data_IF_537133838158
#
_entry.id   IF_537133838158
#
_cell.length_a   1.000
_cell.length_b   1.000
_cell.length_c   1.000
_cell.angle_alpha   90.00
_cell.angle_beta   90.00
_cell.angle_gamma   90.00
#
_symmetry.space_group_name_H-M   'P 1'
#
loop_
_entity.id
_entity.type
_entity.pdbx_description
1 polymer ?
#
# COMPACT_ATOMS: atom_id res chain seq x y z
N UNK A 1 -13.74 21.84 -3.75
CA UNK A 1 -14.15 21.20 -5.03
C UNK A 1 -15.80 21.74 -5.01
N UNK A 2 -15.86 22.18 -6.31
CA UNK A 2 -17.07 22.48 -6.51
C UNK A 2 -18.20 21.72 -7.02
N UNK A 3 -17.79 20.53 -7.85
CA UNK A 3 -18.24 19.44 -8.18
C UNK A 3 -18.40 18.38 -7.35
N UNK A 4 -19.78 17.77 -7.85
CA UNK A 4 -20.45 16.17 -7.03
C UNK A 4 -19.06 15.23 -7.55
N UNK A 5 -18.59 14.43 -6.10
CA UNK A 5 -17.81 13.27 -6.35
C UNK A 5 -19.04 12.03 -5.95
N UNK A 6 -18.67 10.66 -6.16
CA UNK A 6 -19.29 9.85 -5.69
C UNK A 6 -19.38 10.07 -4.15
N UNK A 7 -20.49 9.67 -3.72
CA UNK A 7 -20.62 9.39 -2.17
C UNK A 7 -20.70 10.95 -1.71
N UNK A 8 -20.61 11.65 -2.19
CA UNK A 8 -20.57 13.23 -1.76
C UNK A 8 -21.28 14.09 -2.84
N UNK A 9 -23.00 14.82 -2.30
CA UNK A 9 -23.62 15.45 -2.77
C UNK A 9 -23.86 16.79 -2.61
N UNK A 10 -23.00 17.26 -1.41
CA UNK A 10 -22.64 18.64 -1.50
C UNK A 10 -21.46 18.94 -0.49
N UNK A 11 -20.17 18.90 -1.34
CA UNK A 11 -19.38 19.01 -0.76
C UNK A 11 -18.93 20.26 0.15
N UNK A 12 -19.64 21.45 -0.33
CA UNK A 12 -19.39 22.48 0.27
C UNK A 12 -19.88 22.27 1.84
N UNK A 13 -20.39 21.14 2.17
CA UNK A 13 -20.92 20.64 3.56
C UNK A 13 -20.46 19.37 4.43
N UNK A 14 -19.35 19.18 3.43
CA UNK A 14 -19.34 17.78 3.84
C UNK A 14 -18.13 17.78 4.97
N UNK A 15 -17.70 18.23 5.21
CA UNK A 15 -16.59 18.52 6.24
C UNK A 15 -17.63 19.54 7.72
N UNK A 16 -17.58 19.09 8.91
CA UNK A 16 -18.12 19.77 10.11
C UNK A 16 -19.48 19.03 10.11
N UNK A 17 -19.92 17.71 9.26
CA UNK A 17 -21.46 17.54 8.89
C UNK A 17 -21.13 16.03 9.24
N UNK A 18 -22.53 15.77 10.18
CA UNK A 18 -22.37 14.01 10.25
C UNK A 18 -22.46 13.44 8.82
N UNK A 19 -21.95 12.13 8.67
CA UNK A 19 -22.09 11.10 7.85
C UNK A 19 -23.74 11.53 7.21
N UNK A 20 -24.21 10.96 8.38
CA UNK A 20 -25.73 11.00 8.31
C UNK A 20 -26.63 11.65 8.12
N UNK A 21 -26.25 12.92 7.84
CA UNK A 21 -26.88 14.01 7.46
C UNK A 21 -26.86 13.95 6.05
N UNK A 22 -27.21 15.57 5.52
CA UNK A 22 -27.93 15.43 3.83
C UNK A 22 -26.45 16.04 3.12
N UNK A 23 -25.39 15.88 3.22
CA UNK A 23 -24.72 15.86 2.84
C UNK A 23 -23.72 14.88 1.42
N UNK A 24 -24.08 13.95 1.96
CA UNK A 24 -24.13 12.06 1.51
C UNK A 24 -25.02 11.56 0.71
N UNK A 25 -24.34 10.48 -0.39
CA UNK A 25 -25.21 9.76 -0.88
C UNK A 25 -24.53 8.36 -0.61
N UNK A 26 -25.48 7.27 -0.52
CA UNK A 26 -24.85 5.86 -0.39
C UNK A 26 -24.84 5.00 -1.99
N UNK A 27 -23.86 4.08 -1.58
CA UNK A 27 -23.13 3.97 -1.19
C UNK A 27 -21.72 4.87 -0.70
N UNK A 28 -21.24 4.90 0.77
CA UNK A 28 -20.10 6.25 1.03
C UNK A 28 -18.84 5.51 1.10
N UNK A 29 -17.89 5.30 0.61
CA UNK A 29 -16.67 4.49 1.55
C UNK A 29 -16.01 5.77 2.66
N UNK A 30 -15.84 5.44 4.26
CA UNK A 30 -15.15 6.08 4.69
C UNK A 30 -14.14 6.13 5.46
N UNK A 31 -13.16 6.58 5.40
CA UNK A 31 -12.07 6.29 7.06
C UNK A 31 -12.34 6.81 8.13
N UNK A 32 -11.87 5.98 9.45
CA UNK A 32 -11.77 6.61 10.50
C UNK A 32 -10.77 7.27 11.10
N UNK A 33 -10.39 8.33 11.29
CA UNK A 33 -9.50 9.47 11.74
C UNK A 33 -8.36 8.85 12.96
N UNK A 34 -9.09 8.16 13.94
CA UNK A 34 -8.39 7.32 15.01
C UNK A 34 -7.47 5.98 14.51
N UNK A 35 -8.38 5.44 14.01
CA UNK A 35 -7.32 4.02 13.04
C UNK A 35 -6.51 4.63 12.23
N UNK A 36 -6.35 5.53 11.67
CA UNK A 36 -5.64 5.74 10.51
C UNK A 36 -4.24 6.24 11.57
N UNK A 37 -4.82 6.83 12.07
CA UNK A 37 -3.74 7.92 13.06
C UNK A 37 -2.76 6.62 13.82
N UNK A 38 -3.41 5.89 14.29
CA UNK A 38 -3.40 5.17 15.10
C UNK A 38 -2.04 4.15 14.46
N UNK A 39 -2.53 3.70 13.25
CA UNK A 39 -2.04 2.52 12.46
C UNK A 39 -0.59 3.43 11.96
N UNK A 40 -0.68 4.32 11.78
CA UNK A 40 0.57 5.13 10.93
C UNK A 40 1.39 4.77 12.13
N UNK A 41 1.16 6.12 13.24
CA UNK A 41 2.08 6.16 14.54
C UNK A 41 2.39 4.61 14.97
N UNK A 42 1.44 3.09 14.72
CA UNK A 42 2.19 1.88 15.31
C UNK A 42 3.41 1.53 14.53
N UNK A 43 3.23 1.51 12.94
CA UNK A 43 4.21 0.75 12.00
C UNK A 43 5.71 1.66 11.84
N UNK A 44 5.49 3.25 12.02
CA UNK A 44 6.40 4.23 12.69
C UNK A 44 7.49 3.80 13.92
N UNK A 45 6.82 3.78 14.99
CA UNK A 45 7.40 3.14 16.12
C UNK A 45 7.91 1.95 16.06
N UNK A 46 7.20 0.86 15.16
CA UNK A 46 7.74 -0.82 14.91
C UNK A 46 9.32 -0.55 14.39
N UNK A 47 9.29 0.59 13.61
CA UNK A 47 10.53 0.35 12.45
C UNK A 47 11.40 1.04 13.26
N UNK A 48 11.33 1.94 14.20
CA UNK A 48 12.14 2.92 14.39
C UNK A 48 12.28 2.06 15.91
N UNK A 49 11.83 0.90 16.67
CA UNK A 49 12.42 0.07 17.27
C UNK A 49 13.28 -0.84 16.97
N UNK A 50 12.96 -1.55 15.80
CA UNK A 50 14.05 -2.53 14.91
C UNK A 50 15.29 -2.02 13.54
N UNK A 51 15.47 0.00 14.23
CA UNK A 51 16.38 0.75 13.47
C UNK A 51 16.14 0.75 12.12
N UNK A 52 14.87 0.19 11.52
CA UNK A 52 14.38 0.01 9.90
C UNK A 52 14.26 1.63 9.41
N UNK A 53 14.67 1.80 8.42
CA UNK A 53 13.96 2.83 7.80
C UNK A 53 12.30 2.35 6.73
N UNK A 54 11.22 3.31 6.71
CA UNK A 54 10.10 2.82 6.47
C UNK A 54 9.83 3.93 4.93
N UNK A 55 9.39 3.30 4.04
CA UNK A 55 9.15 3.74 2.87
C UNK A 55 7.54 3.31 2.87
N UNK A 56 7.11 3.82 2.78
CA UNK A 56 5.60 2.72 2.72
C UNK A 56 5.07 2.89 1.47
N UNK A 57 4.44 2.07 1.04
CA UNK A 57 3.83 1.89 -0.59
C UNK A 57 2.65 2.67 -0.72
N UNK A 58 2.85 4.19 -1.64
CA UNK A 58 1.45 4.74 -1.55
C UNK A 58 0.79 3.95 -2.92
N UNK A 59 0.77 3.19 -3.99
CA UNK A 59 0.08 2.28 -4.75
C UNK A 59 -1.16 2.29 -3.90
N UNK A 60 -1.24 1.89 -2.68
CA UNK A 60 -2.67 1.52 -2.03
C UNK A 60 -3.24 2.98 -1.45
N UNK A 61 -3.08 3.67 -1.53
CA UNK A 61 -3.64 5.42 -1.35
C UNK A 61 -3.85 6.27 -2.34
N UNK A 62 -2.85 6.46 -2.95
CA UNK A 62 -2.05 7.39 -3.76
C UNK A 62 -2.88 8.58 -3.52
N UNK A 63 -2.80 9.05 -2.03
CA UNK A 63 -3.27 10.52 -1.61
C UNK A 63 -2.38 11.08 -0.72
N UNK A 64 -2.27 12.71 -1.06
CA UNK A 64 -1.31 13.09 -0.81
C UNK A 64 -1.80 13.52 0.46
N UNK A 65 -2.63 13.35 1.06
CA UNK A 65 -3.27 13.99 2.51
C UNK A 65 -2.14 12.59 3.49
N UNK A 66 -2.68 11.62 3.03
CA UNK A 66 -1.90 10.10 3.62
C UNK A 66 -0.70 10.22 3.54
N UNK A 67 0.21 10.20 2.47
CA UNK A 67 1.64 10.55 1.70
C UNK A 67 2.31 11.44 3.24
N UNK A 68 1.67 12.84 2.98
CA UNK A 68 2.03 13.63 4.30
C UNK A 68 2.01 13.30 5.87
N UNK A 69 0.69 12.81 5.97
CA UNK A 69 0.49 12.30 7.42
C UNK A 69 1.68 10.68 7.75
N UNK A 70 1.94 10.33 6.72
CA UNK A 70 3.38 8.97 6.89
C UNK A 70 4.37 9.39 6.58
N UNK A 71 4.63 10.66 6.12
CA UNK A 71 5.93 11.46 6.14
C UNK A 71 6.34 12.09 7.93
N UNK A 72 5.15 13.16 7.97
CA UNK A 72 5.04 13.71 9.07
C UNK A 72 5.13 12.89 10.47
N UNK A 73 5.18 11.08 10.42
CA UNK A 73 5.57 10.64 11.56
C UNK A 73 6.64 9.84 10.97
N UNK A 74 7.45 10.10 10.15
CA UNK A 74 8.94 9.95 10.60
C UNK A 74 9.44 8.43 9.22
N UNK A 75 8.52 8.64 7.71
CA UNK A 75 8.81 7.98 6.92
C UNK A 75 9.95 8.26 6.34
N UNK A 76 11.00 7.40 5.71
CA UNK A 76 12.08 7.59 5.21
C UNK A 76 11.98 8.66 3.60
N UNK A 77 11.17 7.63 3.04
CA UNK A 77 10.37 8.32 2.06
C UNK A 77 9.15 7.48 1.50
N UNK A 78 9.16 7.11 -0.18
CA UNK A 78 7.56 6.97 -0.27
C UNK A 78 8.21 5.89 -1.57
N UNK A 79 7.10 4.72 -1.20
CA UNK A 79 7.20 3.56 -2.58
C UNK A 79 6.01 3.64 -3.75
N UNK A 80 6.61 3.59 -4.55
CA UNK A 80 5.54 3.53 -6.06
C UNK A 80 6.08 1.89 -6.82
N UNK A 81 5.01 2.05 -7.59
CA UNK A 81 4.95 0.22 -8.27
C UNK A 81 5.08 0.81 -9.91
N UNK A 82 4.98 2.42 -10.26
CA UNK A 82 5.09 2.70 -12.04
C UNK A 82 5.49 3.98 -11.84
N UNK A 83 6.22 4.44 -12.87
CA UNK A 83 6.92 5.53 -13.34
C UNK A 83 5.61 6.59 -13.09
N UNK A 84 3.77 6.67 -13.70
CA UNK A 84 3.29 7.62 -13.27
C UNK A 84 3.23 7.67 -12.13
N UNK A 85 3.39 6.85 -11.02
CA UNK A 85 2.68 7.06 -9.46
C UNK A 85 4.20 8.11 -8.95
N UNK A 86 5.29 7.28 -9.62
CA UNK A 86 7.00 8.36 -8.91
C UNK A 86 6.50 9.78 -9.22
N UNK A 87 5.72 10.02 -10.76
CA UNK A 87 5.85 11.77 -11.19
C UNK A 87 4.79 11.74 -10.47
N UNK A 88 3.58 11.24 -10.17
CA UNK A 88 2.46 11.82 -8.85
C UNK A 88 2.94 12.33 -7.79
N UNK A 89 3.63 11.01 -6.83
CA UNK A 89 4.56 11.32 -5.93
C UNK A 89 5.23 12.83 -5.61
N UNK A 90 6.26 12.59 -6.54
CA UNK A 90 6.43 13.69 -7.27
C UNK A 90 5.61 15.57 -6.64
N UNK A 91 4.88 15.40 -7.68
CA UNK A 91 3.67 16.73 -7.12
C UNK A 91 3.41 16.68 -5.63
N UNK A 92 3.13 15.08 -5.21
CA UNK A 92 3.10 15.37 -3.64
C UNK A 92 3.99 16.05 -2.50
N UNK A 93 5.13 16.75 -3.50
CA UNK A 93 6.07 17.04 -2.56
C UNK A 93 7.24 16.08 -2.08
N UNK A 94 7.45 14.62 -2.60
CA UNK A 94 7.58 13.34 -1.59
C UNK A 94 8.96 14.03 -2.73
N UNK A 95 10.19 13.75 -1.58
CA UNK A 95 11.79 14.30 -2.33
C UNK A 95 12.35 12.83 -2.48
N UNK A 96 11.98 11.81 -1.69
CA UNK A 96 12.40 10.42 -1.95
C UNK A 96 11.50 9.41 -1.95
N UNK A 97 11.77 8.65 -3.11
CA UNK A 97 10.93 7.79 -3.92
C UNK A 97 11.65 6.44 -4.17
N UNK A 98 11.01 5.43 -3.56
CA UNK A 98 11.46 4.16 -4.46
C UNK A 98 10.60 3.47 -5.21
N UNK A 99 11.15 3.30 -6.52
CA UNK A 99 10.22 2.63 -7.59
C UNK A 99 10.61 0.85 -7.14
N UNK A 100 9.48 0.64 -6.34
CA UNK A 100 9.86 -0.85 -6.11
C UNK A 100 9.16 -2.21 -7.63
N UNK A 101 10.15 -1.85 -8.63
CA UNK A 101 10.00 -2.41 -9.90
C UNK A 101 10.37 -2.09 -10.66
N UNK A 102 10.45 -2.54 -11.92
CA UNK A 102 12.04 -2.40 -13.15
C UNK A 102 11.45 -1.24 -13.73
N UNK A 103 12.29 -0.11 -14.42
CA UNK A 103 11.54 1.01 -15.12
C UNK A 103 12.21 1.04 -16.59
N UNK A 104 11.33 0.69 -17.96
CA UNK A 104 12.10 0.67 -18.76
C UNK A 104 11.29 1.91 -19.39
N UNK A 105 10.31 3.06 -19.07
CA UNK A 105 9.56 3.39 -20.13
C UNK A 105 10.30 5.00 -20.17
N UNK A 106 10.81 5.44 -21.10
CA UNK A 106 11.65 6.54 -21.51
C UNK A 106 11.28 7.72 -21.68
N UNK A 107 10.14 8.65 -21.49
CA UNK A 107 9.12 9.60 -21.05
C UNK A 107 9.32 9.55 -19.32
N UNK A 108 9.20 8.51 -18.45
CA UNK A 108 9.09 8.39 -16.94
C UNK A 108 10.91 8.51 -17.23
N UNK A 109 11.62 7.78 -17.44
CA UNK A 109 13.03 8.15 -17.16
C UNK A 109 13.73 9.65 -17.45
N UNK A 110 13.30 10.17 -18.70
CA UNK A 110 13.63 11.64 -18.79
C UNK A 110 12.79 12.43 -17.67
N UNK A 111 11.80 11.85 -17.09
CA UNK A 111 11.40 13.34 -16.09
C UNK A 111 11.85 13.11 -15.11
N UNK A 112 12.22 11.75 -14.72
CA UNK A 112 13.38 11.68 -13.33
C UNK A 112 14.18 12.27 -13.24
N UNK A 113 15.02 11.89 -14.66
CA UNK A 113 16.52 12.67 -14.92
C UNK A 113 16.69 13.82 -14.43
N UNK A 114 15.64 14.92 -14.86
CA UNK A 114 15.63 15.75 -15.00
C UNK A 114 14.69 16.45 -13.53
N UNK A 115 13.95 15.80 -13.00
CA UNK A 115 13.83 16.51 -11.70
C UNK A 115 14.75 15.85 -10.77
N UNK A 116 15.91 14.71 -10.54
CA UNK A 116 17.35 14.76 -10.15
C UNK A 116 18.03 16.29 -10.38
N UNK A 117 18.05 16.63 -11.48
CA UNK A 117 18.94 17.67 -11.76
C UNK A 117 18.10 19.12 -11.49
N UNK A 118 17.04 18.99 -10.91
CA UNK A 118 16.04 20.54 -10.82
C UNK A 118 16.46 20.63 -9.28
N UNK A 119 16.09 19.39 -8.46
CA UNK A 119 15.94 19.15 -7.23
C UNK A 119 16.61 18.72 -6.68
N UNK A 120 18.16 19.21 -5.55
CA UNK A 120 19.16 18.46 -5.21
C UNK A 120 18.98 17.85 -3.54
N UNK A 121 17.89 18.06 -3.41
CA UNK A 121 17.37 17.37 -2.37
C UNK A 121 16.12 15.62 -3.06
N UNK A 122 16.09 15.60 -4.08
CA UNK A 122 15.44 14.75 -4.97
C UNK A 122 16.52 12.95 -4.29
N UNK A 123 15.62 12.02 -4.11
CA UNK A 123 16.47 10.79 -4.16
C UNK A 123 15.54 9.84 -4.98
N UNK A 124 16.20 9.24 -5.84
CA UNK A 124 15.68 8.17 -6.84
C UNK A 124 16.06 6.98 -6.60
N UNK A 125 15.30 5.73 -6.13
CA UNK A 125 15.70 4.16 -6.47
C UNK A 125 15.06 3.28 -7.51
N UNK A 126 15.25 2.73 -7.99
CA UNK A 126 14.59 1.58 -8.98
C UNK A 126 14.92 0.03 -8.62
N UNK A 127 14.30 -0.91 -9.10
CA UNK A 127 15.22 -2.26 -8.84
C UNK A 127 15.48 -2.45 -10.71
N UNK A 128 16.63 -3.16 -10.64
CA UNK A 128 17.30 -3.84 -11.76
C UNK A 128 17.75 -5.66 -11.87
N UNK A 129 16.74 -6.22 -12.67
CA UNK A 129 17.05 -7.76 -12.42
C UNK A 129 17.45 -8.21 -13.90
N UNK A 130 17.62 -7.51 -14.80
CA UNK A 130 18.85 -7.67 -15.88
C UNK A 130 19.64 -6.61 -16.71
N UNK A 131 20.83 -7.09 -17.00
CA UNK A 131 21.70 -6.12 -17.88
C UNK A 131 20.70 -5.45 -18.85
N UNK A 132 19.70 -5.92 -19.54
CA UNK A 132 18.66 -4.95 -20.36
C UNK A 132 18.43 -3.51 -19.46
N UNK A 133 17.97 -3.68 -18.61
CA UNK A 133 17.13 -2.84 -17.58
C UNK A 133 18.21 -1.63 -16.98
N UNK A 134 19.78 -1.98 -16.65
CA UNK A 134 21.07 -1.44 -15.99
C UNK A 134 21.02 -0.33 -17.78
N UNK A 135 21.22 -1.14 -18.83
CA UNK A 135 21.50 -0.32 -19.99
C UNK A 135 20.45 0.69 -20.19
N UNK A 136 19.06 0.45 -20.63
CA UNK A 136 18.16 1.43 -20.82
C UNK A 136 17.97 2.65 -19.45
N UNK A 137 19.04 2.01 -18.16
CA UNK A 137 18.88 3.16 -17.49
C UNK A 137 20.21 4.54 -17.69
N UNK A 138 20.97 3.39 -18.22
CA UNK A 138 22.41 4.30 -18.38
C UNK A 138 21.95 4.87 -19.38
N UNK A 139 21.21 4.75 -20.61
CA UNK A 139 21.29 5.79 -22.18
C UNK A 139 19.87 7.02 -21.54
N UNK A 140 19.46 7.24 -20.48
CA UNK A 140 17.97 7.58 -20.42
C UNK A 140 18.77 8.58 -18.66
N UNK A 141 20.06 8.11 -18.53
CA UNK A 141 20.82 9.13 -16.97
C UNK A 141 21.14 10.45 -17.40
N UNK A 142 20.83 11.25 -16.25
CA UNK A 142 21.35 12.75 -16.69
C UNK A 142 22.86 12.79 -15.81
N UNK A 143 23.32 14.42 -15.78
CA UNK A 143 24.08 14.28 -14.76
C UNK A 143 24.18 13.70 -12.96
N UNK A 144 23.50 13.37 -12.76
CA UNK A 144 22.88 12.30 -11.46
C UNK A 144 22.55 11.51 -12.01
N UNK A 145 23.56 10.37 -11.55
CA UNK A 145 22.91 8.80 -11.95
C UNK A 145 22.06 8.12 -10.94
N UNK A 146 21.04 7.28 -11.86
CA UNK A 146 20.29 6.55 -11.17
C UNK A 146 20.64 5.92 -10.43
N UNK A 147 19.98 5.56 -9.20
CA UNK A 147 20.85 5.06 -8.20
C UNK A 147 19.49 3.54 -7.94
N UNK A 148 20.44 1.97 -8.04
CA UNK A 148 19.44 0.98 -8.39
C UNK A 148 20.02 -0.04 -7.54
N UNK A 149 18.86 -0.55 -6.82
CA UNK A 149 18.79 -2.11 -5.53
C UNK A 149 19.01 -3.32 -7.14
N UNK A 150 19.87 -4.45 -6.75
CA UNK A 150 19.59 -5.23 -7.58
C UNK A 150 18.85 -6.26 -6.60
N UNK A 151 17.60 -6.68 -7.59
CA UNK A 151 16.38 -7.52 -7.10
C UNK A 151 16.76 -9.21 -7.16
N UNK A 152 16.60 -9.36 -5.88
CA UNK A 152 16.69 -10.70 -5.91
C UNK A 152 15.34 -11.54 -5.62
N UNK A 153 15.10 -12.74 -6.21
CA UNK A 153 13.18 -13.19 -6.79
C UNK A 153 13.17 -14.42 -6.27
N UNK A 154 11.90 -15.07 -6.41
CA UNK A 154 11.48 -16.30 -6.02
C UNK A 154 11.02 -17.29 -7.42
N UNK A 155 11.85 -18.51 -7.51
CA UNK A 155 11.30 -19.16 -8.61
C UNK A 155 9.40 -19.27 -8.76
N UNK A 156 8.92 -19.02 -10.05
CA UNK A 156 7.28 -19.34 -10.07
C UNK A 156 6.92 -18.42 -9.50
N UNK A 157 7.82 -17.15 -9.29
CA UNK A 157 6.52 -16.01 -8.30
C UNK A 157 6.63 -15.08 -9.23
N UNK A 158 7.32 -13.49 -9.22
CA UNK A 158 7.29 -12.24 -10.05
C UNK A 158 8.46 -12.21 -10.61
N UNK A 159 9.14 -10.86 -10.40
CA UNK A 159 10.63 -10.13 -11.36
C UNK A 159 12.03 -10.85 -10.17
N UNK A 160 13.09 -10.40 -10.53
CA UNK A 160 14.27 -10.61 -9.57
C UNK A 160 14.78 -11.72 -10.12
N UNK A 161 16.07 -11.80 -9.93
CA UNK A 161 17.15 -12.82 -10.51
C UNK A 161 17.07 -13.85 -9.39
N UNK A 162 17.02 -15.06 -9.92
CA UNK A 162 16.74 -16.58 -9.14
C UNK A 162 17.89 -17.06 -8.41
N UNK A 163 18.97 -16.63 -8.71
CA UNK A 163 20.42 -17.39 -8.36
C UNK A 163 21.18 -16.31 -7.46
N UNK A 164 21.82 -16.21 -6.90
CA UNK A 164 23.19 -15.61 -6.62
C UNK A 164 23.94 -14.88 -8.10
N UNK A 165 24.59 -15.50 -8.67
CA UNK A 165 25.24 -15.40 -10.12
C UNK A 165 24.75 -14.62 -10.80
N UNK A 166 23.62 -14.42 -11.03
CA UNK A 166 22.62 -14.11 -11.82
C UNK A 166 22.44 -12.20 -11.18
N UNK A 167 22.09 -12.38 -9.91
CA UNK A 167 22.39 -11.06 -9.19
C UNK A 167 23.61 -10.41 -9.25
N UNK A 168 24.40 -10.83 -9.01
CA UNK A 168 25.97 -10.43 -9.16
C UNK A 168 26.42 -10.37 -10.45
N UNK A 169 25.70 -10.79 -11.95
CA UNK A 169 26.16 -10.46 -13.18
C UNK A 169 25.18 -8.66 -13.17
N UNK A 170 24.01 -8.86 -12.76
CA UNK A 170 23.38 -7.48 -13.08
C UNK A 170 24.18 -6.47 -11.79
N UNK A 171 24.44 -6.73 -11.14
CA UNK A 171 25.46 -5.81 -10.27
C UNK A 171 26.48 -5.63 -10.68
N UNK A 172 27.29 -6.27 -11.56
CA UNK A 172 28.08 -6.13 -11.87
C UNK A 172 28.46 -5.12 -13.42
N UNK A 173 26.89 -5.41 -14.07
CA UNK A 173 26.44 -4.75 -14.77
C UNK A 173 26.28 -3.38 -14.49
N UNK A 174 25.70 -3.04 -13.58
CA UNK A 174 24.94 -1.73 -12.89
C UNK A 174 26.35 -0.60 -12.18
N UNK A 175 27.42 -1.62 -11.70
CA UNK A 175 28.58 -0.71 -11.65
C UNK A 175 29.63 -0.45 -12.54
N UNK A 176 29.28 -1.10 -13.58
CA UNK A 176 30.39 -0.47 -15.15
C UNK A 176 29.63 0.58 -16.13
N UNK A 177 28.28 0.42 -15.71
CA UNK A 177 27.13 1.47 -16.25
C UNK A 177 27.39 2.68 -15.97
N UNK A 178 27.75 3.69 -16.59
CA UNK A 178 27.54 5.09 -16.76
C UNK A 178 26.51 5.48 -16.94
N UNK A 179 26.22 6.14 -15.54
CA UNK A 179 25.35 7.14 -15.08
C UNK A 179 24.13 6.22 -14.29
N UNK A 180 24.52 5.10 -13.99
CA UNK A 180 24.00 4.51 -12.86
C UNK A 180 24.68 3.81 -11.72
N UNK A 181 24.39 4.34 -10.61
CA UNK A 181 25.20 3.35 -9.32
C UNK A 181 24.19 2.76 -8.44
N UNK A 182 24.51 1.22 -8.80
CA UNK A 182 24.31 0.46 -7.53
C UNK A 182 24.24 0.45 -5.98
N UNK A 183 23.21 0.57 -5.24
CA UNK A 183 22.92 1.02 -4.10
C UNK A 183 22.65 0.36 -2.89
N UNK A 184 22.91 -1.05 -3.50
CA UNK A 184 22.07 -2.69 -2.75
C UNK A 184 21.28 -3.53 -3.28
N UNK A 185 20.39 -4.42 -2.40
CA UNK A 185 19.74 -5.38 -2.99
C UNK A 185 18.35 -5.05 -2.20
N UNK A 186 16.93 -5.47 -3.66
CA UNK A 186 16.08 -5.76 -3.20
C UNK A 186 15.07 -6.80 -2.93
N UNK A 187 14.68 -7.26 -2.29
CA UNK A 187 13.54 -8.34 -2.25
C UNK A 187 11.51 -7.93 -1.66
N UNK A 188 11.43 -8.89 -2.13
CA UNK A 188 9.92 -8.96 -1.40
C UNK A 188 9.48 -10.49 -1.10
N UNK A 189 9.29 -10.28 0.34
CA UNK A 189 9.22 -12.16 0.89
C UNK A 189 7.44 -12.74 0.81
N UNK A 190 6.47 -11.45 0.46
CA UNK A 190 5.23 -11.44 0.56
C UNK A 190 4.57 -12.38 -0.07
N UNK A 191 5.68 -13.04 -1.28
CA UNK A 191 5.13 -14.43 -2.04
C UNK A 191 5.45 -15.43 -1.39
N UNK A 192 5.58 -15.83 -0.06
CA UNK A 192 6.31 -16.83 0.58
C UNK A 192 5.35 -17.01 1.59
N UNK A 193 4.82 -18.55 1.82
CA UNK A 193 3.69 -18.70 3.09
C UNK A 193 4.15 -19.05 4.22
N UNK A 194 5.22 -19.40 4.61
CA UNK A 194 5.64 -19.56 5.71
C UNK A 194 7.24 -18.79 6.33
N UNK A 195 6.96 -18.34 7.63
CA UNK A 195 8.20 -17.46 8.32
C UNK A 195 9.36 -18.11 7.95
N UNK A 196 9.74 -19.94 7.94
CA UNK A 196 10.70 -20.62 7.76
C UNK A 196 11.27 -20.08 6.10
N UNK A 197 10.48 -20.14 5.17
CA UNK A 197 10.19 -19.71 3.76
C UNK A 197 11.45 -17.94 3.86
N UNK A 198 10.72 -17.14 4.58
CA UNK A 198 10.71 -15.86 4.63
C UNK A 198 12.16 -15.57 5.41
N UNK A 199 12.33 -16.31 6.21
CA UNK A 199 13.69 -16.81 7.05
C UNK A 199 15.10 -16.96 5.92
N UNK A 200 14.82 -18.26 4.93
CA UNK A 200 15.49 -18.45 4.14
C UNK A 200 16.27 -17.67 3.34
N UNK A 201 14.85 -16.62 2.76
CA UNK A 201 15.00 -16.12 1.39
C UNK A 201 15.91 -14.48 1.96
N UNK A 202 15.58 -14.15 3.44
CA UNK A 202 16.13 -12.99 4.21
C UNK A 202 17.97 -13.64 4.13
N UNK A 203 18.20 -14.21 4.01
CA UNK A 203 19.75 -15.03 4.54
C UNK A 203 20.20 -15.04 3.37
N UNK A 204 19.39 -15.30 1.70
CA UNK A 204 19.96 -15.24 0.37
C UNK A 204 20.19 -13.77 0.20
N UNK A 205 19.20 -13.13 0.88
CA UNK A 205 19.29 -11.35 0.16
C UNK A 205 20.53 -11.13 1.37
N UNK A 206 21.11 -11.33 2.45
CA UNK A 206 22.08 -11.44 2.89
C UNK A 206 23.67 -11.37 2.36
N UNK A 207 23.79 -12.98 2.16
CA UNK A 207 24.47 -13.41 1.45
C UNK A 207 24.91 -12.84 0.02
N UNK A 208 24.11 -12.11 -0.38
CA UNK A 208 24.05 -11.15 -1.89
C UNK A 208 24.63 -10.20 -1.69
N UNK A 209 24.09 -9.50 -0.27
CA UNK A 209 24.55 -8.10 -0.11
C UNK A 209 25.82 -8.24 0.52
N UNK A 210 26.60 -9.29 0.95
CA UNK A 210 27.67 -9.55 1.64
C UNK A 210 28.88 -9.10 0.54
N UNK A 211 28.56 -9.93 -1.01
CA UNK A 211 29.14 -9.90 -2.06
C UNK A 211 29.75 -8.90 -2.89
N UNK A 212 28.02 -7.69 -2.52
CA UNK A 212 28.04 -6.43 -3.21
C UNK A 212 29.65 -5.35 -2.62
N UNK A 213 29.92 -4.54 -3.55
CA UNK A 213 31.10 -3.62 -2.99
C UNK A 213 30.63 -2.21 -2.64
N UNK A 214 29.15 -1.68 -2.04
CA UNK A 214 28.40 -1.01 -2.12
C UNK A 214 28.82 0.07 -0.46
N UNK A 215 29.04 1.00 -0.26
CA UNK A 215 29.35 1.77 0.78
C UNK A 215 27.42 2.14 1.43
N UNK A 216 27.51 1.79 2.57
CA UNK A 216 26.30 2.35 3.37
C UNK A 216 25.07 1.17 2.67
N UNK A 217 25.06 0.32 2.44
CA UNK A 217 24.41 -0.23 1.23
C UNK A 217 22.92 -0.44 1.80
N UNK A 218 21.66 -0.10 0.78
CA UNK A 218 20.59 -0.52 1.34
C UNK A 218 19.87 -1.84 0.95
N UNK A 219 19.41 -2.09 1.91
CA UNK A 219 18.14 -4.19 1.73
C UNK A 219 17.13 -3.28 1.79
N UNK A 220 16.53 -3.60 0.81
CA UNK A 220 14.81 -2.74 0.84
C UNK A 220 14.19 -4.74 0.73
N UNK A 221 13.04 -4.26 1.58
CA UNK A 221 12.15 -5.54 1.85
C UNK A 221 11.01 -5.41 1.51
N UNK A 222 10.09 -6.09 1.70
CA UNK A 222 8.56 -5.74 2.67
C UNK A 222 7.39 -6.31 2.14
N UNK A 223 6.53 -6.79 2.45
CA UNK A 223 5.02 -6.96 2.11
C UNK A 223 4.44 -6.35 3.61
N UNK A 224 3.29 -6.14 4.06
CA UNK A 224 2.46 -6.24 5.35
C UNK A 224 2.64 -7.41 6.17
N UNK A 225 3.20 -8.19 5.70
CA UNK A 225 2.50 -9.53 6.54
C UNK A 225 3.61 -10.48 6.91
N UNK A 226 4.99 -9.90 7.00
CA UNK A 226 6.58 -10.51 7.29
C UNK A 226 6.95 -9.86 7.91
N UNK A 227 7.05 -8.49 8.35
CA UNK A 227 7.50 -7.74 8.67
C UNK A 227 8.45 -7.60 10.13
N UNK A 228 7.72 -8.73 11.04
CA UNK A 228 7.94 -9.01 12.59
C UNK A 228 9.46 -9.88 11.74
N UNK A 229 9.06 -11.09 11.55
CA UNK A 229 10.12 -11.93 10.39
C UNK A 229 11.19 -11.16 10.15
N UNK A 230 11.06 -9.97 9.27
CA UNK A 230 12.16 -9.28 8.86
C UNK A 230 12.96 -8.41 9.92
N UNK A 231 12.11 -7.68 10.88
CA UNK A 231 12.65 -6.86 11.71
C UNK A 231 13.41 -7.73 12.64
N UNK A 232 13.49 -9.05 12.87
CA UNK A 232 14.06 -10.36 13.98
C UNK A 232 15.21 -10.61 13.07
N UNK A 233 15.11 -11.32 12.00
CA UNK A 233 16.05 -11.64 10.78
C UNK A 233 17.32 -10.49 10.73
N UNK A 234 17.03 -9.28 10.26
CA UNK A 234 17.94 -8.19 9.83
C UNK A 234 18.52 -7.75 11.02
N UNK A 235 18.16 -7.47 12.29
CA UNK A 235 18.09 -6.78 13.14
C UNK A 235 19.93 -6.46 13.81
N UNK A 236 20.71 -7.82 13.14
CA UNK A 236 21.97 -7.54 12.99
C UNK A 236 22.71 -7.08 11.91
N UNK A 237 21.71 -6.48 10.96
CA UNK A 237 22.59 -6.38 9.84
C UNK A 237 23.11 -4.89 10.14
N UNK A 238 24.07 -4.23 9.06
CA UNK A 238 25.14 -3.65 9.11
C UNK A 238 24.34 -2.44 7.90
N UNK A 239 23.58 -2.64 7.35
CA UNK A 239 23.07 -2.08 5.78
C UNK A 239 21.62 -1.15 6.22
N UNK A 240 21.37 -0.05 5.75
CA UNK A 240 20.25 0.25 5.80
C UNK A 240 19.12 -0.44 5.51
N UNK A 241 18.05 -0.99 6.36
CA UNK A 241 17.01 -2.23 5.86
C UNK A 241 16.20 -0.45 5.63
N UNK A 242 15.08 -0.99 4.75
CA UNK A 242 13.90 -0.04 4.16
C UNK A 242 12.74 -1.24 4.18
N UNK A 243 11.64 -0.70 4.46
CA UNK A 243 10.38 -1.62 4.68
C UNK A 243 9.63 -0.96 4.21
N UNK A 244 8.96 -1.76 3.07
CA UNK A 244 7.96 -1.16 2.05
C UNK A 244 6.60 -1.20 2.48
N UNK A 245 5.96 -1.65 3.55
CA UNK A 245 4.40 -2.04 3.86
C UNK A 245 3.38 -0.50 3.21
N UNK A 246 2.47 -1.20 3.26
CA UNK A 246 1.94 -0.23 2.47
C UNK A 246 0.26 -0.01 3.06
N UNK A 247 -0.53 -1.54 3.07
CA UNK A 247 -1.93 -1.74 3.69
C UNK A 247 -2.09 -1.74 5.31
N UNK A 248 -0.83 -1.43 5.73
CA UNK A 248 -1.09 -1.04 7.41
C UNK A 248 -1.87 0.36 7.31
N UNK A 249 -1.48 1.42 6.68
CA UNK A 249 -2.61 2.66 7.14
C UNK A 249 -3.70 2.34 6.61
N UNK A 250 -4.26 1.72 6.95
CA UNK A 250 -6.04 1.47 6.69
C UNK A 250 -6.15 0.09 7.29
N UNK A 251 -5.51 -1.12 7.24
CA UNK A 251 -5.71 -2.39 7.31
C UNK A 251 -6.69 -3.09 7.05
N UNK A 252 -7.51 -4.53 7.42
CA UNK A 252 -8.95 -4.30 6.89
C UNK A 252 -9.06 -5.22 8.08
N UNK A 253 -10.62 -5.71 7.39
CA UNK A 253 -11.73 -6.56 8.44
C UNK A 253 -11.36 -8.58 7.62
N UNK A 254 -10.49 -8.52 6.52
CA UNK A 254 -10.10 -9.71 5.62
C UNK A 254 -9.35 -10.52 6.02
N UNK A 255 -8.11 -9.97 4.83
CA UNK A 255 -6.96 -10.70 4.17
C UNK A 255 -5.98 -10.24 5.26
N UNK A 256 -5.44 -9.11 5.76
CA UNK A 256 -4.78 -8.61 6.65
C UNK A 256 -4.93 -8.75 7.92
N UNK A 257 -6.35 -8.88 8.36
CA UNK A 257 -6.49 -9.31 9.90
C UNK A 257 -5.91 -10.87 9.88
N UNK A 258 -6.17 -11.77 9.06
CA UNK A 258 -5.54 -12.80 9.42
C UNK A 258 -4.11 -12.98 9.11
N UNK A 259 -3.54 -12.69 8.38
CA UNK A 259 -2.13 -12.44 8.08
C UNK A 259 -1.30 -11.31 8.37
N UNK A 260 -1.58 -10.61 9.25
CA UNK A 260 -0.70 -9.45 9.93
C UNK A 260 0.21 -9.93 10.84
N UNK A 261 1.06 -9.20 11.10
CA UNK A 261 2.54 -10.03 12.14
C UNK A 261 1.73 -9.48 13.46
N UNK A 262 1.05 -8.78 13.93
CA UNK A 262 0.41 -8.42 15.10
C UNK A 262 -0.63 -10.18 15.60
N UNK A 263 -0.16 -11.00 14.99
CA UNK A 263 -1.11 -12.35 15.19
C UNK A 263 0.24 -12.78 16.01
N UNK A 264 1.09 -12.27 15.75
CA UNK A 264 2.34 -13.58 16.15
C UNK A 264 3.46 -12.26 17.18
N UNK A 265 3.11 -11.31 17.67
CA UNK A 265 3.78 -10.09 17.93
C UNK A 265 2.69 -9.40 19.39
N UNK A 266 3.13 -8.62 20.17
CA UNK A 266 2.33 -7.50 20.52
C UNK A 266 2.01 -6.64 19.90
N UNK A 267 1.07 -5.90 19.47
CA UNK A 267 0.07 -4.81 19.04
C UNK A 267 -0.89 -4.61 17.93
N UNK A 268 -1.23 -3.72 17.45
CA UNK A 268 -2.32 -4.00 16.68
C UNK A 268 -2.96 -2.79 15.37
N UNK A 269 -3.18 -3.49 14.38
CA UNK A 269 -3.42 -2.62 13.34
C UNK A 269 -5.14 -2.93 13.19
N UNK A 270 -5.62 -1.42 13.19
CA UNK A 270 -7.07 -1.37 12.93
C UNK A 270 -7.40 -1.10 11.47
N UNK A 271 -8.82 -1.94 11.47
CA UNK A 271 -9.50 -1.61 10.08
C UNK A 271 -10.03 -0.15 9.95
N UNK A 272 -9.54 1.19 9.08
CA UNK A 272 -9.88 1.98 9.29
C UNK A 272 -10.70 2.25 7.97
N UNK A 273 -11.10 1.57 7.36
CA UNK A 273 -12.42 1.87 6.39
C UNK A 273 -13.55 1.14 6.26
N UNK A 274 -14.57 1.81 6.41
CA UNK A 274 -16.13 1.41 6.49
C UNK A 274 -16.84 1.75 4.78
N UNK A 275 -17.49 1.02 4.24
CA UNK A 275 -18.60 1.18 3.29
C UNK A 275 -19.86 1.14 4.17
N UNK A 276 -20.35 2.49 3.99
CA UNK A 276 -21.76 2.67 4.50
C UNK A 276 -22.74 2.12 3.34
N UNK A 277 -23.93 1.55 3.67
CA UNK A 277 -25.26 1.06 2.42
C UNK A 277 -26.13 0.83 2.20
N UNK A 278 -27.27 1.03 1.71
CA UNK A 278 -28.11 0.69 2.59
C UNK A 278 -28.84 -1.05 1.80
N UNK A 279 -29.27 -1.63 3.03
CA UNK A 279 -30.60 -2.59 2.40
C UNK A 279 -31.44 -2.41 1.26
N UNK A 280 -31.43 -2.80 0.29
CA UNK A 280 -31.99 -2.52 -1.04
C UNK A 280 -33.24 -3.21 -0.51
N UNK A 281 -33.46 -4.62 -0.71
CA UNK A 281 -34.03 -5.44 -0.71
C UNK A 281 -34.03 -6.78 0.24
N UNK A 282 -34.73 -7.14 0.51
CA UNK A 282 -34.80 -8.86 1.61
C UNK A 282 -36.11 -9.70 0.90
N UNK A 283 -35.73 -10.11 -0.32
CA UNK A 283 -36.10 -11.34 -0.94
C UNK A 283 -36.95 -12.35 -0.82
N UNK A 284 -36.38 -12.91 0.18
CA UNK A 284 -36.38 -13.87 0.37
C UNK A 284 -35.88 -14.03 2.46
N UNK A 285 -36.77 -14.80 3.36
CA UNK A 285 -35.87 -15.34 4.59
C UNK A 285 -34.38 -15.80 4.56
N UNK A 286 -33.25 -15.27 5.24
CA UNK A 286 -32.18 -15.58 5.49
C UNK A 286 -31.39 -14.45 4.35
N UNK A 287 -31.76 -13.77 3.60
CA UNK A 287 -31.37 -13.01 2.34
C UNK A 287 -31.37 -11.51 2.25
N UNK A 288 -30.78 -11.17 1.92
CA UNK A 288 -30.63 -9.32 2.06
C UNK A 288 -29.59 -8.99 0.69
N UNK A 289 -30.07 -8.00 0.25
CA UNK A 289 -29.51 -7.35 -1.04
C UNK A 289 -29.38 -6.25 -0.86
N UNK A 290 -27.89 -5.02 -0.80
CA UNK A 290 -27.27 -4.13 -0.91
C UNK A 290 -26.80 -3.44 -1.47
N UNK A 291 -26.93 -2.47 -1.47
CA UNK A 291 -26.59 -1.38 -2.77
C UNK A 291 -24.98 -0.94 -2.34
N UNK A 292 -24.59 -2.18 -2.59
CA UNK A 292 -22.48 -1.86 -2.42
C UNK A 292 -22.64 -3.05 -3.33
N UNK A 293 -21.33 -2.28 -4.24
CA UNK A 293 -20.74 -3.35 -5.85
C UNK A 293 -19.56 -3.84 -5.51
N UNK A 294 -19.03 -4.23 -6.72
CA UNK A 294 -17.51 -4.28 -7.31
C UNK A 294 -17.26 -3.01 -7.47
N UNK A 295 -17.87 -1.91 -8.03
CA UNK A 295 -17.53 -0.94 -8.05
C UNK A 295 -17.30 0.57 -7.19
N UNK A 296 -17.57 -0.15 -5.62
CA UNK A 296 -17.49 0.35 -4.02
C UNK A 296 -16.54 -0.16 -3.59
N UNK A 297 -16.43 -1.41 -3.36
CA UNK A 297 -15.62 -2.48 -2.20
C UNK A 297 -14.92 -3.14 -3.08
N UNK A 298 -13.40 -3.25 -2.94
CA UNK A 298 -12.75 -4.82 -3.34
C UNK A 298 -13.09 -5.84 -2.70
N UNK A 299 -12.81 -6.76 -3.90
CA UNK A 299 -13.06 -8.02 -4.45
C UNK A 299 -12.41 -9.01 -4.66
N UNK A 300 -11.09 -8.84 -4.87
CA UNK A 300 -10.11 -9.66 -5.57
C UNK A 300 -9.57 -10.68 -4.73
N UNK A 301 -9.58 -9.98 -3.32
CA UNK A 301 -9.16 -11.11 -2.34
C UNK A 301 -10.09 -11.32 -0.95
N UNK A 302 -11.52 -11.91 -1.26
CA UNK A 302 -12.86 -11.97 -0.57
C UNK A 302 -13.74 -10.43 -0.57
N UNK A 303 -14.30 -10.87 0.12
CA UNK A 303 -16.19 -10.31 0.10
C UNK A 303 -16.04 -8.85 1.26
N UNK A 304 -16.26 -8.15 1.00
CA UNK A 304 -16.59 -6.84 2.20
C UNK A 304 -17.40 -7.70 3.30
N UNK A 305 -16.92 -7.21 4.46
CA UNK A 305 -17.34 -7.97 6.06
C UNK A 305 -18.58 -7.01 6.75
N UNK A 306 -19.85 -7.98 6.60
CA UNK A 306 -21.22 -7.25 6.92
C UNK A 306 -20.63 -6.85 8.71
N UNK A 307 -21.08 -5.50 8.86
CA UNK A 307 -20.80 -4.70 10.70
C UNK A 307 -22.33 -4.48 11.10
N UNK A 308 -21.79 -4.43 12.31
CA UNK A 308 -23.27 -3.67 12.77
C UNK A 308 -24.65 -4.47 13.27
N UNK A 309 -25.72 -4.39 12.46
CA UNK A 309 -27.06 -5.15 12.64
C UNK A 309 -26.40 -6.35 11.74
N UNK A 310 -26.28 -6.71 10.92
CA UNK A 310 -25.55 -7.71 10.08
C UNK A 310 -24.33 -8.25 10.32
N UNK A 311 -23.76 -7.94 11.60
CA UNK A 311 -22.20 -8.97 12.47
C UNK A 311 -22.75 -10.41 12.24
N UNK A 312 -21.92 -10.79 11.45
CA UNK A 312 -21.69 -12.53 11.79
C UNK A 312 -22.76 -13.31 9.89
N UNK A 313 -23.12 -12.47 9.46
CA UNK A 313 -23.55 -12.30 8.40
C UNK A 313 -22.20 -12.60 6.93
N UNK A 314 -22.58 -13.04 5.86
CA UNK A 314 -21.61 -13.43 5.08
C UNK A 314 -21.98 -12.81 3.88
N UNK A 315 -21.21 -11.70 2.95
CA UNK A 315 -21.32 -12.08 1.35
C UNK A 315 -21.34 -12.92 0.69
N UNK A 316 -21.67 -13.77 -0.19
CA UNK A 316 -22.24 -14.67 -0.97
C UNK A 316 -21.66 -14.33 -2.36
N UNK A 317 -22.24 -13.19 -2.84
CA UNK A 317 -21.96 -12.75 -4.26
C UNK A 317 -21.90 -11.21 -4.28
N UNK A 318 -20.89 -10.81 -4.82
CA UNK A 318 -20.87 -9.31 -5.21
C UNK A 318 -21.17 -9.24 -6.92
N UNK A 319 -22.02 -8.24 -7.75
CA UNK A 319 -22.38 -7.46 -9.05
C UNK A 319 -21.86 -6.33 -8.99
N UNK A 320 -21.97 -5.56 -9.94
CA UNK A 320 -20.97 -4.22 -9.95
C UNK A 320 -22.02 -3.33 -9.66
N UNK A 321 -22.95 -3.39 -8.75
CA UNK A 321 -24.02 -2.31 -7.84
C UNK A 321 -24.74 -2.98 -6.55
N UNK A 322 -24.56 -4.20 -6.28
CA UNK A 322 -25.04 -4.94 -5.31
C UNK A 322 -24.18 -6.15 -4.88
N UNK A 323 -24.48 -6.10 -3.23
CA UNK A 323 -23.98 -7.30 -2.73
C UNK A 323 -25.02 -8.48 -2.43
N UNK A 324 -24.93 -9.71 -2.07
CA UNK A 324 -25.96 -10.72 -1.70
C UNK A 324 -25.58 -10.95 -0.51
N UNK A 325 -26.33 -11.05 0.95
CA UNK A 325 -25.74 -11.16 1.92
C UNK A 325 -27.08 -12.15 2.41
N UNK A 326 -25.97 -13.04 2.78
CA UNK A 326 -26.85 -14.61 3.63
C UNK A 326 -26.65 -14.07 4.93
N UNK A 327 -27.86 -14.19 5.46
CA UNK A 327 -27.99 -13.52 7.17
C UNK A 327 -27.72 -14.46 7.96
N UNK A 328 -27.22 -14.30 9.00
CA UNK A 328 -26.65 -15.39 10.20
C UNK A 328 -28.10 -15.33 10.46
N UNK A 329 -27.84 -16.86 11.62
CA UNK A 329 -29.46 -17.04 12.34
C UNK A 329 -29.61 -16.34 12.93
N UNK A 330 -31.02 -15.93 12.95
CA UNK A 330 -31.40 -14.69 14.14
C UNK A 330 -31.33 -13.16 13.95
N UNK A 331 -30.53 -12.79 12.80
CA UNK A 331 -30.53 -11.39 12.35
C UNK A 331 -31.60 -10.82 11.59
N UNK A 332 -31.54 -10.05 11.50
CA UNK A 332 -32.66 -9.32 10.10
C UNK A 332 -32.06 -8.28 9.91
N UNK A 333 -32.20 -8.42 8.74
CA UNK A 333 -32.34 -6.59 7.72
C UNK A 333 -33.51 -5.95 7.25
N UNK A 334 -33.64 -4.78 7.15
CA UNK A 334 -34.69 -4.25 6.87
C UNK A 334 -34.73 -3.05 5.87
N UNK A 335 -35.35 -3.06 4.58
CA UNK A 335 -34.93 -2.25 3.31
C UNK A 335 -35.13 -1.24 3.89
N UNK A 336 -34.53 -0.14 2.98
CA UNK A 336 -33.98 1.61 3.70
C UNK A 336 -32.90 1.63 4.67
N UNK A 337 -32.86 0.43 5.77
CA UNK A 337 -31.82 0.23 6.95
C UNK A 337 -30.56 0.70 6.19
N UNK A 338 -29.56 1.26 6.82
CA UNK A 338 -27.93 2.10 6.11
C UNK A 338 -27.04 1.07 7.32
N UNK A 339 -26.52 0.18 6.73
CA UNK A 339 -25.61 -0.84 7.25
C UNK A 339 -23.89 -0.67 6.81
N UNK A 340 -22.89 -0.62 7.86
CA UNK A 340 -21.68 -0.82 7.60
C UNK A 340 -20.90 -1.86 7.04
N UNK A 341 -19.85 -1.85 5.97
CA UNK A 341 -18.91 -3.25 5.59
C UNK A 341 -17.30 -2.94 5.72
N UNK A 342 -16.90 -3.52 6.47
CA UNK A 342 -15.39 -4.08 6.49
C UNK A 342 -14.82 -3.82 5.25
N UNK A 343 -13.87 -3.72 4.59
CA UNK A 343 -13.22 -3.92 3.11
C UNK A 343 -12.81 -5.35 3.31
N UNK A 344 -12.47 -6.06 2.75
CA UNK A 344 -11.80 -7.18 2.22
C UNK A 344 -10.26 -7.05 2.50
N UNK A 345 -9.64 -6.51 1.80
CA UNK A 345 -8.44 -5.63 1.31
C UNK A 345 -8.40 -4.42 0.94
N UNK A 346 -7.20 -3.52 1.43
CA UNK A 346 -6.90 -2.46 0.96
C UNK A 346 -6.63 -1.76 -0.40
N UNK A 347 -6.03 -2.55 -1.22
CA UNK A 347 -5.35 -2.53 -2.21
C UNK A 347 -5.93 -1.76 -3.09
N UNK A 348 -7.46 -2.29 -3.58
CA UNK A 348 -8.15 -1.77 -4.42
C UNK A 348 -9.04 -1.26 -3.66
N UNK A 349 -9.18 -0.32 -2.68
CA UNK A 349 -10.16 0.03 -1.63
C UNK A 349 -10.37 1.50 -2.55
N UNK A 350 -9.14 2.31 -2.63
CA UNK A 350 -8.54 4.01 -3.23
C UNK A 350 -9.24 3.77 -4.48
N UNK A 351 -8.90 3.10 -5.40
CA UNK A 351 -8.89 3.29 -6.98
C UNK A 351 -10.25 3.11 -7.09
N UNK A 352 -11.31 2.85 -6.08
CA UNK A 352 -13.19 3.11 -6.19
C UNK A 352 -13.73 4.30 -5.82
N UNK A 353 -12.78 4.86 -5.20
CA UNK A 353 -13.09 6.65 -4.40
C UNK A 353 -12.16 7.70 -4.70
N UNK A 354 -12.52 8.83 -5.48
CA UNK A 354 -11.88 10.04 -6.11
C UNK A 354 -11.54 10.49 -4.92
N UNK A 355 -12.81 10.58 -3.58
CA UNK A 355 -12.52 11.12 -2.41
C UNK A 355 -13.14 10.57 -1.91
N UNK A 356 -12.88 10.15 -0.39
CA UNK A 356 -13.21 9.60 0.93
C UNK A 356 -13.35 10.03 2.06
N UNK A 357 -14.43 10.88 2.43
CA UNK A 357 -14.61 11.27 4.04
C UNK A 357 -13.54 10.72 5.12
N UNK A 358 -13.07 11.46 5.95
CA UNK A 358 -12.28 10.96 7.38
C UNK A 358 -13.41 11.59 8.52
N UNK A 359 -13.80 10.14 9.20
CA UNK A 359 -14.78 10.96 10.03
C UNK A 359 -14.12 10.19 11.35
N UNK A 360 -14.40 11.14 12.28
CA UNK A 360 -14.16 10.99 13.89
C UNK A 360 -15.12 9.97 14.51
N UNK A 361 -14.79 9.67 15.76
CA UNK A 361 -15.38 8.56 16.50
C UNK A 361 -17.09 8.41 16.26
N UNK A 362 -17.50 9.69 16.39
CA UNK A 362 -19.04 10.15 16.20
C UNK A 362 -19.51 9.93 14.73
N UNK A 363 -18.71 9.73 13.81
CA UNK A 363 -18.86 10.19 12.65
C UNK A 363 -19.16 11.24 11.71
N UNK A 364 -18.55 12.12 12.81
CA UNK A 364 -18.83 13.63 12.07
C UNK A 364 -17.23 13.77 10.92
N UNK A 365 -17.62 14.36 9.69
CA UNK A 365 -16.65 13.98 8.97
C UNK A 365 -15.53 15.08 9.58
N UNK A 366 -14.51 15.15 9.38
CA UNK A 366 -13.25 16.35 10.18
C UNK A 366 -12.42 15.93 9.06
N UNK A 367 -12.22 15.28 7.88
CA UNK A 367 -11.68 15.68 6.71
C UNK A 367 -11.93 14.99 5.12
N UNK A 368 -11.31 15.12 4.13
CA UNK A 368 -11.55 14.38 3.18
C UNK A 368 -10.16 14.14 2.59
N UNK A 369 -9.93 12.90 2.48
CA UNK A 369 -8.32 12.24 1.32
C UNK A 369 -9.01 12.19 0.02
N UNK A 370 -8.19 12.74 -0.74
CA UNK A 370 -8.47 12.43 -2.24
C UNK A 370 -7.19 11.65 -3.27
N UNK A 371 -7.52 11.03 -4.21
CA UNK A 371 -6.71 10.05 -4.66
C UNK A 371 -6.67 10.12 -6.07
N UNK A 372 -5.84 10.09 -6.22
CA UNK A 372 -5.05 10.13 -7.93
C UNK A 372 -4.58 9.13 -8.97
N UNK A 373 -5.34 7.85 -8.76
CA UNK A 373 -5.46 6.62 -10.14
C UNK A 373 -5.48 6.98 -11.49
#
# INVERSE_FOLDING_TARGET
MTATVKGIVDPAKAVGSSLFGGAFSFPVMVARRSALEHNIATLADFAARHGMLLAPHAKTTMSPELVRAQLDAGAWGMTAATPSQVLILREFGVSRIVLANQFFDPAGLDAVAAWLEEDPAAEFLCFVDSVAGVETLSAHAGARPFRVLAELGVAGARCGSRTLDELLEVAGAAQAAEGVELAGVAGYEGVLGTAEEVRAYLGRMLEALAHLRVRDPILSVGGSQWFDVVGRELAACQARIVLRSGAYVTHDDGHYREHTPYNRIEGELQAALEVWAHVLSTPEPGLAVVGLGKRDAPFDEGFPVPRGVLTGSEVIRMQDQHAVVRLAPGSRATPGELVPFGISHPCTAFDKWRVIPVVDDDYRVVDLVTTFF
#
